data_IF_142195566640
#
_entry.id   IF_142195566640
#
_cell.length_a   1.000
_cell.length_b   1.000
_cell.length_c   1.000
_cell.angle_alpha   90.00
_cell.angle_beta   90.00
_cell.angle_gamma   90.00
#
_symmetry.space_group_name_H-M   'P 1'
#
loop_
_entity.id
_entity.type
_entity.pdbx_description
1 polymer ?
#
# COMPACT_ATOMS: atom_id res chain seq x y z
N UNK A 1 -5.79 -7.18 18.97
CA UNK A 1 -5.32 -6.61 18.01
C UNK A 1 -4.69 -5.60 18.28
N UNK A 2 -3.56 -5.43 17.81
CA UNK A 2 -2.61 -4.37 17.86
C UNK A 2 -2.79 -3.23 16.65
N UNK A 3 -2.55 -3.99 15.16
CA UNK A 3 -2.93 -3.53 14.05
C UNK A 3 -4.08 -4.44 13.59
N UNK A 4 -4.47 -3.08 12.39
CA UNK A 4 -6.05 -3.45 11.81
C UNK A 4 -5.78 -2.88 10.21
N UNK A 5 -5.97 -3.59 9.59
CA UNK A 5 -6.46 -3.31 7.97
C UNK A 5 -7.57 -2.34 7.82
N UNK A 6 -7.43 -0.77 7.32
CA UNK A 6 -8.61 -0.09 7.00
C UNK A 6 -8.68 0.46 5.59
N UNK A 7 -10.14 0.80 5.30
CA UNK A 7 -9.56 1.42 3.89
C UNK A 7 -10.50 2.91 3.97
N UNK A 8 -9.38 3.44 3.38
CA UNK A 8 -9.32 5.16 3.28
C UNK A 8 -10.17 5.46 2.08
N UNK A 9 -11.55 6.14 1.69
CA UNK A 9 -12.16 6.70 1.12
C UNK A 9 -11.56 7.67 0.52
N UNK A 10 -11.59 7.71 -0.94
CA UNK A 10 -10.90 8.91 -1.59
C UNK A 10 -11.57 9.93 -1.50
N UNK A 11 -10.24 11.17 -1.41
CA UNK A 11 -11.03 12.33 -0.57
C UNK A 11 -9.86 13.48 -1.97
N UNK A 12 -10.35 14.62 -1.75
CA UNK A 12 -9.48 15.70 -2.02
C UNK A 12 -9.17 16.58 -0.93
N UNK A 13 -7.65 16.36 -0.66
CA UNK A 13 -6.59 16.76 -0.18
C UNK A 13 -5.80 18.35 -0.12
N UNK A 14 -6.56 19.37 0.79
CA UNK A 14 -5.62 21.07 0.49
C UNK A 14 -4.44 20.52 0.57
N UNK A 15 -3.25 21.38 -0.73
CA UNK A 15 -1.63 21.45 -0.01
C UNK A 15 -1.03 22.62 0.58
N UNK A 16 -0.40 22.88 0.45
CA UNK A 16 0.34 24.17 1.58
C UNK A 16 0.48 25.06 0.61
N UNK A 17 0.37 24.53 -0.70
CA UNK A 17 -0.08 25.87 -1.39
C UNK A 17 -1.54 26.15 -1.92
N UNK A 18 -2.47 25.88 -1.25
CA UNK A 18 -3.83 26.32 -1.36
C UNK A 18 -4.55 25.85 -2.42
N UNK A 19 -3.93 24.37 -3.37
CA UNK A 19 -4.34 24.08 -4.28
C UNK A 19 -5.36 22.75 -3.89
N UNK A 20 -5.24 22.07 -4.77
CA UNK A 20 -6.51 20.37 -4.25
C UNK A 20 -5.68 19.49 -4.95
N UNK A 21 -5.41 18.35 -4.41
CA UNK A 21 -4.75 17.13 -4.81
C UNK A 21 -6.22 15.78 -4.46
N UNK A 22 -6.35 15.57 -5.63
CA UNK A 22 -7.44 13.90 -5.69
C UNK A 22 -6.81 12.76 -5.13
N UNK A 23 -7.02 12.35 -4.04
CA UNK A 23 -6.04 11.29 -2.99
C UNK A 23 -7.14 10.26 -3.14
N UNK A 24 -6.64 9.08 -4.25
CA UNK A 24 -7.49 7.91 -4.25
C UNK A 24 -7.39 6.92 -3.30
N UNK A 25 -8.54 6.52 -3.28
CA UNK A 25 -8.75 5.12 -2.15
C UNK A 25 -7.77 4.10 -2.11
N UNK A 26 -7.97 3.71 -0.63
CA UNK A 26 -6.43 2.83 -0.74
C UNK A 26 -6.85 1.91 0.79
N UNK A 27 -5.52 0.76 0.70
CA UNK A 27 -6.12 -0.05 2.10
C UNK A 27 -5.18 0.59 2.78
N UNK A 28 -4.81 0.90 4.10
CA UNK A 28 -3.55 0.96 5.06
C UNK A 28 -3.77 0.70 6.45
N UNK A 29 -2.79 0.35 6.98
CA UNK A 29 -2.41 0.01 8.47
C UNK A 29 -2.51 0.70 9.22
N UNK A 30 -3.39 0.55 10.34
CA UNK A 30 -3.86 1.79 11.46
C UNK A 30 -3.45 0.71 12.97
N UNK A 31 -3.05 1.15 13.22
CA UNK A 31 -2.07 0.99 15.05
C UNK A 31 -3.19 1.18 15.69
N UNK A 32 -3.67 0.49 16.42
CA UNK A 32 -4.87 0.64 17.47
C UNK A 32 -3.89 0.90 18.95
N UNK A 33 -4.37 1.85 19.63
CA UNK A 33 -3.62 2.48 21.23
C UNK A 33 -3.47 1.54 21.46
N UNK A 34 -3.54 0.26 21.84
CA UNK A 34 -2.75 -0.48 22.67
C UNK A 34 -1.78 -1.69 21.69
N UNK A 35 -1.28 -0.88 20.26
CA UNK A 35 -0.28 -1.11 19.70
C UNK A 35 1.31 -1.33 20.79
N UNK A 36 1.56 -2.41 20.98
CA UNK A 36 3.07 -2.40 21.57
C UNK A 36 3.62 -2.38 20.35
N UNK A 37 4.63 -1.72 20.74
CA UNK A 37 5.83 -1.32 19.51
C UNK A 37 6.25 -2.56 19.07
N UNK A 38 6.36 -3.50 19.95
CA UNK A 38 6.68 -4.88 19.29
C UNK A 38 6.38 -5.89 17.83
N UNK A 39 4.99 -5.31 17.54
CA UNK A 39 4.13 -6.13 16.74
C UNK A 39 4.94 -5.70 14.92
N UNK A 40 6.10 -5.76 14.96
CA UNK A 40 6.59 -5.41 13.50
C UNK A 40 6.15 -5.80 12.09
N UNK A 41 5.48 -7.03 12.68
CA UNK A 41 4.56 -7.68 11.32
C UNK A 41 3.10 -8.15 11.45
N UNK A 42 2.11 -8.08 11.29
CA UNK A 42 0.72 -8.71 10.87
C UNK A 42 0.45 -9.27 9.72
N UNK A 43 -0.19 -10.38 9.84
CA UNK A 43 -0.91 -11.56 8.99
C UNK A 43 -2.04 -11.11 8.65
N UNK A 44 -2.76 -10.57 7.35
CA UNK A 44 -4.20 -11.15 7.18
C UNK A 44 -4.19 -11.36 5.69
N UNK A 45 -5.70 -11.63 5.27
CA UNK A 45 -6.28 -11.92 4.17
C UNK A 45 -6.31 -10.31 2.94
N UNK A 46 -6.04 -10.51 2.08
CA UNK A 46 -5.74 -9.44 0.85
C UNK A 46 -7.46 -9.15 0.56
N UNK A 47 -7.88 -7.92 1.12
CA UNK A 47 -9.29 -7.81 0.82
C UNK A 47 -10.17 -7.27 -0.96
N UNK A 48 -8.60 -7.39 -1.61
CA UNK A 48 -9.31 -7.12 -3.23
C UNK A 48 -9.17 -8.95 -3.79
N UNK A 49 -8.44 -9.52 -3.59
CA UNK A 49 -7.67 -10.57 -3.85
C UNK A 49 -7.87 -12.04 -3.66
N UNK A 50 -7.74 -11.84 -1.94
CA UNK A 50 -8.14 -13.17 -0.83
C UNK A 50 -6.83 -13.82 -0.79
N UNK A 51 -5.46 -13.05 -1.52
CA UNK A 51 -4.46 -13.95 -1.16
C UNK A 51 -4.13 -13.60 0.10
N UNK A 52 -3.17 -14.65 0.55
CA UNK A 52 -2.26 -14.28 1.90
C UNK A 52 -1.41 -13.23 2.40
N UNK A 53 -1.30 -12.52 2.80
CA UNK A 53 -0.26 -11.48 2.87
C UNK A 53 0.48 -10.85 4.52
N UNK A 54 1.31 -10.52 4.15
CA UNK A 54 2.43 -10.43 5.51
C UNK A 54 2.97 -8.67 5.68
N UNK A 55 2.42 -8.18 6.00
CA UNK A 55 2.96 -6.66 6.19
C UNK A 55 3.59 -6.90 7.43
N UNK A 56 4.50 -5.71 7.27
CA UNK A 56 5.95 -5.36 7.84
C UNK A 56 6.05 -4.01 8.28
N UNK A 57 6.14 -3.74 9.50
CA UNK A 57 6.72 -2.12 9.59
C UNK A 57 8.20 -1.93 9.10
N UNK A 58 8.40 -1.18 8.79
CA UNK A 58 10.05 -1.07 8.59
C UNK A 58 10.42 0.24 9.05
N UNK A 59 11.78 0.35 9.08
CA UNK A 59 12.62 1.32 9.98
C UNK A 59 12.59 2.53 10.12
N UNK A 60 12.24 3.15 8.91
CA UNK A 60 11.88 4.36 9.11
C UNK A 60 10.56 4.88 8.87
N UNK A 61 9.61 4.01 9.71
CA UNK A 61 8.19 3.79 9.70
C UNK A 61 7.86 3.82 8.08
N UNK A 62 6.49 3.92 8.33
CA UNK A 62 5.85 2.77 7.31
C UNK A 62 5.25 1.64 7.57
N UNK A 63 4.72 0.84 6.66
CA UNK A 63 4.62 -0.43 6.17
C UNK A 63 4.20 -1.33 4.90
N UNK A 64 4.94 -2.27 5.33
CA UNK A 64 5.06 -2.74 3.23
C UNK A 64 4.22 -4.24 3.57
N UNK A 65 3.54 -4.89 2.33
CA UNK A 65 3.00 -5.77 2.29
C UNK A 65 3.60 -6.87 1.09
N UNK A 66 3.68 -8.08 1.67
CA UNK A 66 4.26 -9.12 1.03
C UNK A 66 3.15 -10.22 0.90
N UNK A 67 3.41 -11.02 0.18
CA UNK A 67 2.91 -12.24 0.07
C UNK A 67 3.17 -13.46 1.38
N UNK A 68 2.17 -13.98 1.91
CA UNK A 68 2.69 -14.81 2.87
C UNK A 68 2.86 -16.44 2.33
N UNK A 69 2.84 -16.70 1.25
CA UNK A 69 2.79 -18.15 0.77
C UNK A 69 3.81 -18.34 -0.09
N UNK A 70 4.15 -19.61 -0.42
CA UNK A 70 5.03 -19.86 -1.29
C UNK A 70 6.41 -19.54 -1.36
N UNK A 71 7.38 -19.37 -0.44
CA UNK A 71 8.61 -19.27 -0.35
C UNK A 71 8.55 -17.26 -0.94
N UNK A 72 7.54 -17.12 -1.76
CA UNK A 72 7.49 -15.58 -2.17
C UNK A 72 7.42 -14.19 -0.99
N UNK A 73 8.25 -14.41 0.26
CA UNK A 73 7.60 -13.67 1.41
C UNK A 73 8.60 -12.70 1.37
N UNK A 74 9.51 -12.24 0.42
CA UNK A 74 10.00 -10.92 0.24
C UNK A 74 9.66 -10.15 -0.79
N UNK A 75 7.95 -11.08 -1.68
CA UNK A 75 7.51 -10.64 -2.97
C UNK A 75 6.48 -9.72 -2.78
N UNK A 76 6.47 -8.24 -2.95
CA UNK A 76 5.49 -7.20 -2.59
C UNK A 76 4.33 -7.54 -3.21
N UNK A 77 2.87 -8.07 -2.70
CA UNK A 77 1.71 -8.19 -2.82
C UNK A 77 1.25 -7.05 -4.04
N UNK A 78 1.09 -7.05 -4.91
CA UNK A 78 0.90 -5.84 -5.95
C UNK A 78 -0.51 -5.09 -5.51
N UNK A 79 -1.77 -5.64 -4.79
CA UNK A 79 -2.91 -4.99 -4.89
C UNK A 79 -2.76 -3.62 -3.62
N UNK A 80 -1.67 -3.34 -3.56
CA UNK A 80 -1.34 -2.71 -2.11
C UNK A 80 -0.74 -1.29 -3.05
N UNK A 81 0.18 -1.64 -4.37
CA UNK A 81 1.01 -0.90 -5.26
C UNK A 81 0.39 -0.42 -6.10
N UNK A 82 -0.74 -1.04 -6.56
CA UNK A 82 -1.54 -0.66 -7.58
C UNK A 82 -2.90 -0.18 -7.10
N UNK A 83 -2.86 1.75 -7.46
CA UNK A 83 -3.93 2.75 -6.86
C UNK A 83 -5.09 1.89 -7.68
N UNK A 84 -6.36 2.23 -7.11
CA UNK A 84 -7.86 1.32 -7.40
C UNK A 84 -8.22 1.88 -8.47
N UNK A 85 -8.37 3.16 -8.72
CA UNK A 85 -8.18 3.94 -10.44
C UNK A 85 -7.12 3.79 -11.33
N UNK A 86 -5.65 3.20 -11.09
CA UNK A 86 -4.97 3.05 -11.96
C UNK A 86 -4.39 2.28 -12.30
N UNK A 87 -5.07 2.25 -14.46
CA UNK A 87 -5.03 1.11 -15.05
C UNK A 87 -3.44 0.70 -15.52
N UNK A 88 -3.27 -0.35 -15.43
CA UNK A 88 -2.03 -1.34 -16.23
C UNK A 88 -1.52 -0.70 -16.95
N UNK A 89 -2.24 -0.10 -18.33
CA UNK A 89 -1.86 0.62 -19.06
C UNK A 89 -0.41 1.43 -19.18
N UNK A 90 0.42 1.37 -19.70
CA UNK A 90 1.51 2.37 -19.65
C UNK A 90 1.02 3.84 -19.71
N UNK A 91 0.97 4.66 -19.41
CA UNK A 91 0.66 6.37 -19.37
C UNK A 91 1.37 6.98 -20.91
N UNK A 92 0.28 7.10 -22.11
CA UNK A 92 1.01 7.17 -23.55
C UNK A 92 1.74 8.37 -23.07
N UNK A 93 1.86 9.35 -22.37
CA UNK A 93 2.39 10.69 -21.92
C UNK A 93 3.91 10.24 -21.47
N UNK A 94 4.05 8.98 -20.75
CA UNK A 94 6.09 8.67 -19.70
C UNK A 94 6.46 8.43 -20.57
N UNK A 95 7.21 9.56 -21.15
CA UNK A 95 8.70 9.52 -21.69
C UNK A 95 9.47 7.73 -21.33
N UNK A 96 9.90 7.06 -22.45
CA UNK A 96 10.70 6.11 -21.73
C UNK A 96 11.66 6.80 -21.63
N UNK A 97 12.39 6.65 -20.13
CA UNK A 97 13.88 7.27 -19.65
C UNK A 97 15.14 6.65 -20.70
N UNK A 98 14.66 5.07 -21.29
CA UNK A 98 15.88 4.16 -21.77
C UNK A 98 15.63 3.98 -23.11
N UNK A 99 14.64 5.41 -24.12
CA UNK A 99 14.92 4.60 -25.40
C UNK A 99 16.24 4.72 -26.49
N UNK A 100 16.88 4.55 -25.81
CA UNK A 100 18.43 4.47 -26.33
C UNK A 100 19.02 3.14 -25.66
N UNK A 101 19.13 2.36 -25.70
CA UNK A 101 20.43 0.97 -25.99
C UNK A 101 20.74 0.51 -27.04
#
# INVERSE_FOLDING_TARGET
MTVQLIYRKPHDRKLKSGGYAKVAGSWLVRETRHATHESRTYRHVCPMCGAKVRTVKMPGGGWVHFEAEGGLQTLKHPCFYIGEDMTHRKDPNTLDLFDRL
#
